data_IF_836856377940
#
_entry.id   IF_836856377940
#
_cell.length_a   1.000
_cell.length_b   1.000
_cell.length_c   1.000
_cell.angle_alpha   90.00
_cell.angle_beta   90.00
_cell.angle_gamma   90.00
#
_symmetry.space_group_name_H-M   'P 1'
#
loop_
_entity.id
_entity.type
_entity.pdbx_description
1 polymer ?
#
# COMPACT_ATOMS: atom_id res chain seq x y z
N UNK A 1 19.15 54.21 -12.34
CA UNK A 1 19.69 52.70 -11.60
C UNK A 1 19.01 52.46 -10.59
N UNK A 2 18.05 53.19 -9.26
CA UNK A 2 17.66 52.55 -8.17
C UNK A 2 16.72 51.49 -8.27
N UNK A 3 15.48 51.19 -9.61
CA UNK A 3 14.61 50.77 -9.45
C UNK A 3 14.89 49.07 -10.39
N UNK A 4 16.14 49.70 -10.65
CA UNK A 4 16.39 48.23 -11.67
C UNK A 4 17.08 47.08 -10.81
N UNK A 5 18.13 47.75 -9.82
CA UNK A 5 18.22 47.31 -8.53
C UNK A 5 16.86 46.67 -7.54
N UNK A 6 16.45 47.03 -7.15
CA UNK A 6 15.02 46.51 -6.50
C UNK A 6 14.42 45.40 -7.19
N UNK A 7 14.22 45.48 -8.55
CA UNK A 7 13.88 44.26 -9.42
C UNK A 7 15.04 43.20 -9.90
N UNK A 8 16.08 43.25 -9.76
CA UNK A 8 17.01 42.42 -9.33
C UNK A 8 17.22 41.73 -8.25
N UNK A 9 16.74 42.23 -6.88
CA UNK A 9 16.81 41.99 -5.76
C UNK A 9 15.46 40.80 -5.42
N UNK A 10 14.49 41.57 -6.14
CA UNK A 10 13.16 40.93 -5.61
C UNK A 10 13.25 39.69 -7.08
N UNK A 11 13.51 39.52 -8.38
CA UNK A 11 13.84 38.15 -8.85
C UNK A 11 14.79 37.34 -8.31
N UNK A 12 15.88 37.55 -7.60
CA UNK A 12 16.55 36.55 -6.77
C UNK A 12 16.05 36.23 -5.50
N UNK A 13 14.85 36.82 -4.97
CA UNK A 13 14.38 36.44 -3.62
C UNK A 13 13.26 35.60 -3.93
N UNK A 14 12.63 35.47 -5.53
CA UNK A 14 11.77 34.54 -6.00
C UNK A 14 12.97 32.94 -6.45
N UNK A 15 13.97 33.05 -6.68
CA UNK A 15 14.80 31.95 -7.20
C UNK A 15 15.41 31.22 -5.58
N UNK A 16 15.14 32.09 -4.67
CA UNK A 16 15.26 31.15 -3.30
C UNK A 16 14.24 30.66 -2.82
N UNK A 17 12.96 30.93 -3.33
CA UNK A 17 11.99 29.92 -2.80
C UNK A 17 11.44 28.77 -3.99
N UNK A 18 12.45 27.61 -3.28
CA UNK A 18 12.42 26.58 -4.11
C UNK A 18 11.40 25.98 -4.04
N UNK A 19 10.56 25.12 -4.49
CA UNK A 19 9.61 24.40 -3.77
C UNK A 19 10.74 23.17 -3.26
N UNK A 20 9.98 23.01 -1.87
CA UNK A 20 10.50 22.07 -1.01
C UNK A 20 9.49 20.79 -1.50
N UNK A 21 11.09 19.84 -2.17
CA UNK A 21 10.13 18.71 -1.85
C UNK A 21 9.76 18.03 -1.33
N UNK A 22 8.62 17.37 -1.07
CA UNK A 22 7.32 16.68 -0.22
C UNK A 22 8.09 15.79 0.66
N UNK A 23 9.13 15.09 0.13
CA UNK A 23 9.94 14.20 -0.12
C UNK A 23 11.37 13.79 -0.32
N UNK A 24 12.47 13.59 0.37
CA UNK A 24 13.64 13.58 0.20
C UNK A 24 13.85 11.99 0.06
N UNK A 25 12.77 11.24 0.18
CA UNK A 25 12.91 9.34 -0.20
C UNK A 25 11.97 9.60 -1.44
N UNK A 26 12.91 8.51 -2.03
CA UNK A 26 12.02 8.07 -3.21
C UNK A 26 11.52 7.23 -3.01
N UNK A 27 10.01 7.44 -3.38
CA UNK A 27 9.03 6.15 -3.37
C UNK A 27 9.07 5.30 -4.23
N UNK A 28 9.30 3.68 -3.62
CA UNK A 28 9.60 2.93 -5.35
C UNK A 28 8.53 2.47 -5.45
N UNK A 29 7.42 2.52 -4.83
CA UNK A 29 5.64 2.34 -5.04
C UNK A 29 5.26 2.65 -4.38
N UNK A 30 3.50 3.47 -4.98
CA UNK A 30 2.91 4.23 -4.21
C UNK A 30 2.10 3.55 -3.54
N UNK A 31 1.93 3.72 -1.97
CA UNK A 31 0.67 3.04 -1.57
C UNK A 31 -0.78 2.75 -2.15
N UNK A 32 -1.42 1.39 -1.35
CA UNK A 32 -2.85 1.33 -1.80
C UNK A 32 -3.60 2.16 -0.65
N UNK A 33 -5.02 2.61 -1.37
CA UNK A 33 -5.87 3.15 -1.01
C UNK A 33 -6.87 2.04 -0.43
N UNK A 34 -7.36 1.89 0.74
CA UNK A 34 -8.41 1.42 1.46
C UNK A 34 -9.84 1.92 1.24
N UNK A 35 -10.63 1.47 0.83
CA UNK A 35 -12.01 1.87 0.52
C UNK A 35 -12.85 1.66 1.72
N UNK A 36 -12.85 0.32 1.90
CA UNK A 36 -14.00 -0.57 2.83
C UNK A 36 -14.11 -1.97 3.26
N UNK A 37 -13.90 -2.12 4.67
CA UNK A 37 -14.28 -3.90 5.16
C UNK A 37 -16.15 -4.08 5.10
N UNK A 38 -16.08 -4.91 3.75
CA UNK A 38 -16.99 -5.66 4.07
C UNK A 38 -17.43 -7.09 4.40
N UNK A 39 -17.96 -7.44 5.18
CA UNK A 39 -18.60 -9.23 5.52
C UNK A 39 -18.55 -9.99 4.95
N UNK A 40 -18.13 -11.42 4.64
CA UNK A 40 -18.38 -12.25 3.14
C UNK A 40 -18.51 -13.90 4.49
N UNK A 41 -19.01 -14.38 3.64
CA UNK A 41 -19.09 -15.89 3.82
C UNK A 41 -17.86 -16.28 4.61
N UNK A 42 -16.68 -16.21 4.33
CA UNK A 42 -15.22 -16.75 4.78
C UNK A 42 -14.92 -15.85 5.70
N UNK A 43 -15.21 -14.73 6.00
CA UNK A 43 -14.50 -13.84 6.85
C UNK A 43 -14.90 -11.95 6.49
N UNK A 44 -13.88 -11.62 5.34
CA UNK A 44 -13.82 -9.97 5.60
C UNK A 44 -13.60 -9.80 3.91
N UNK A 45 -13.86 -8.99 3.03
CA UNK A 45 -13.85 -8.69 2.02
C UNK A 45 -12.76 -7.31 2.37
N UNK A 46 -11.83 -6.86 1.57
CA UNK A 46 -11.14 -5.64 2.15
C UNK A 46 -10.96 -4.95 0.56
N UNK A 47 -12.12 -3.76 0.47
CA UNK A 47 -11.88 -3.82 -0.48
C UNK A 47 -10.72 -2.09 -0.78
N UNK A 48 -10.01 -2.23 -2.14
CA UNK A 48 -9.31 -1.35 -2.27
C UNK A 48 -8.92 -0.79 -3.58
N UNK A 49 -8.33 0.08 -3.80
CA UNK A 49 -7.87 1.21 -5.01
C UNK A 49 -6.38 0.95 -4.98
N UNK A 50 -5.76 0.60 -6.36
CA UNK A 50 -3.89 0.48 -6.08
C UNK A 50 -3.79 0.73 -7.40
N UNK A 51 -2.80 1.30 -7.98
CA UNK A 51 -2.07 1.46 -9.57
C UNK A 51 -0.64 0.74 -9.12
N UNK A 52 -0.36 -0.38 -9.44
CA UNK A 52 1.22 -0.67 -9.45
C UNK A 52 1.72 -0.33 -10.54
N UNK A 53 2.47 0.22 -10.85
CA UNK A 53 3.25 0.63 -12.30
C UNK A 53 4.30 -0.64 -12.42
N UNK A 54 5.01 -1.39 -11.34
CA UNK A 54 6.46 -1.17 -10.61
C UNK A 54 6.72 -2.72 -11.00
N UNK A 55 7.36 -2.54 -12.04
CA UNK A 55 8.13 -4.09 -12.82
C UNK A 55 7.96 -4.64 -11.31
N UNK A 56 8.82 -4.40 -10.73
CA UNK A 56 9.53 -5.69 -9.46
C UNK A 56 8.49 -5.75 -7.80
N UNK A 57 7.01 -5.38 -8.45
CA UNK A 57 6.33 -5.25 -7.35
C UNK A 57 5.58 -7.37 -7.55
N UNK A 58 5.78 -7.10 -5.58
CA UNK A 58 5.83 -9.26 -5.37
C UNK A 58 4.19 -8.79 -4.70
N UNK A 59 3.78 -7.65 -4.27
CA UNK A 59 2.39 -8.05 -3.59
C UNK A 59 2.40 -6.97 -2.24
N UNK A 60 1.20 -7.39 -1.60
CA UNK A 60 0.59 -6.56 -0.80
C UNK A 60 0.99 -7.35 1.13
N UNK A 61 1.39 -6.71 1.62
CA UNK A 61 1.23 -6.98 3.29
C UNK A 61 0.42 -6.17 4.22
N UNK A 62 -0.55 -6.91 4.62
CA UNK A 62 -1.65 -6.16 5.69
C UNK A 62 -1.33 -6.40 7.33
N UNK A 63 -1.06 -5.32 7.79
CA UNK A 63 -0.84 -5.13 8.87
C UNK A 63 -1.99 -4.91 9.91
N UNK A 64 -2.17 -5.42 11.14
CA UNK A 64 -3.15 -5.16 11.93
C UNK A 64 -3.15 -4.54 13.53
N UNK A 65 -3.77 -4.02 13.96
CA UNK A 65 -3.42 -3.15 15.11
C UNK A 65 -4.49 -2.94 15.99
N UNK A 66 -4.20 -2.57 17.11
CA UNK A 66 -5.24 -2.33 17.88
C UNK A 66 -5.48 -0.76 18.06
N UNK A 67 -4.60 -0.09 17.83
CA UNK A 67 -4.90 1.37 17.24
C UNK A 67 -4.58 1.74 16.09
N UNK A 68 -4.85 2.70 15.11
CA UNK A 68 -4.47 3.27 14.06
C UNK A 68 -2.93 3.10 13.80
N UNK A 69 -2.14 3.31 14.66
CA UNK A 69 -0.71 3.94 14.74
C UNK A 69 -0.15 2.79 14.88
N UNK A 70 -0.47 1.63 15.72
CA UNK A 70 0.04 0.17 15.46
C UNK A 70 0.15 -0.28 14.25
N UNK A 71 -1.13 -0.21 13.61
CA UNK A 71 -1.34 -1.08 12.43
C UNK A 71 -0.52 -0.18 11.13
N UNK A 72 -0.10 1.35 10.91
CA UNK A 72 0.73 2.08 10.55
C UNK A 72 2.28 1.83 10.30
N UNK A 73 2.61 1.40 12.17
CA UNK A 73 3.78 1.39 12.15
C UNK A 73 4.40 0.34 13.56
N UNK A 74 4.11 -0.64 12.47
CA UNK A 74 4.22 -1.96 13.24
C UNK A 74 5.62 -1.87 13.05
N UNK A 75 6.54 -2.79 14.32
CA UNK A 75 7.61 -3.03 14.92
C UNK A 75 8.88 -3.43 14.10
N UNK A 76 8.25 -4.32 13.32
CA UNK A 76 8.80 -5.23 11.96
C UNK A 76 7.87 -5.39 11.21
N UNK A 77 8.47 -4.44 9.70
CA UNK A 77 7.61 -4.57 8.64
C UNK A 77 7.62 -5.68 7.61
N UNK A 78 8.46 -7.17 8.12
CA UNK A 78 8.48 -8.40 7.61
C UNK A 78 7.40 -8.97 7.99
N UNK A 79 6.58 -8.83 9.22
CA UNK A 79 6.15 -9.31 10.16
C UNK A 79 4.26 -9.35 9.33
N UNK A 80 4.14 -8.50 8.06
CA UNK A 80 2.93 -8.56 7.91
C UNK A 80 2.25 -9.79 7.66
N UNK A 81 1.45 -9.81 7.28
CA UNK A 81 0.10 -11.11 6.45
C UNK A 81 0.90 -10.96 5.18
N UNK A 82 0.68 -12.12 4.18
CA UNK A 82 1.42 -12.00 2.59
C UNK A 82 -0.22 -12.34 1.94
N UNK A 83 -0.71 -11.96 1.09
CA UNK A 83 -1.89 -12.14 -0.15
C UNK A 83 -0.96 -13.59 -0.12
N UNK A 84 -1.87 -14.47 -0.12
CA UNK A 84 -1.69 -16.03 -0.45
C UNK A 84 -2.05 -16.18 -2.02
N UNK A 85 -1.98 -16.96 -3.14
CA UNK A 85 -2.11 -17.49 -4.03
C UNK A 85 -3.00 -16.45 -4.99
N UNK A 86 -2.56 -15.15 -4.92
CA UNK A 86 -3.10 -14.06 -5.76
C UNK A 86 -2.43 -14.11 -7.00
N UNK A 87 -3.18 -13.07 -8.17
CA UNK A 87 -2.83 -12.79 -9.67
C UNK A 87 -2.32 -11.28 -9.21
N UNK A 88 -1.16 -11.04 -8.73
CA UNK A 88 -0.60 -9.66 -8.18
C UNK A 88 0.19 -8.58 -9.34
N UNK A 89 0.87 -9.84 -10.72
CA UNK A 89 1.56 -9.14 -10.87
C UNK A 89 0.43 -8.49 -12.32
N UNK A 90 -0.86 -8.36 -12.46
CA UNK A 90 -1.44 -7.71 -13.28
C UNK A 90 -2.55 -6.69 -12.90
N UNK A 91 -1.89 -5.54 -12.34
CA UNK A 91 -2.66 -4.25 -11.96
C UNK A 91 -2.09 -3.23 -13.09
N UNK A 92 -2.77 -3.56 -14.15
CA UNK A 92 -2.69 -2.55 -15.60
C UNK A 92 -3.59 -1.14 -15.15
N UNK A 93 -2.44 -0.25 -14.58
CA UNK A 93 -2.89 1.31 -14.42
C UNK A 93 -4.20 1.77 -14.91
N UNK A 94 -5.13 1.18 -13.89
CA UNK A 94 -6.58 1.98 -13.71
C UNK A 94 -7.15 2.25 -12.49
N UNK A 95 -7.64 3.18 -12.28
CA UNK A 95 -8.58 3.44 -10.99
C UNK A 95 -10.03 2.27 -10.64
N UNK A 96 -9.38 0.81 -10.83
CA UNK A 96 -10.62 -0.07 -11.07
C UNK A 96 -10.42 -0.50 -8.53
N UNK A 97 -11.62 -0.87 -8.53
CA UNK A 97 -11.84 -1.53 -7.39
C UNK A 97 -11.38 -2.80 -7.37
N UNK A 98 -10.43 -3.15 -6.47
CA UNK A 98 -9.79 -4.69 -6.00
C UNK A 98 -10.22 -4.79 -4.42
N UNK A 99 -10.38 -6.08 -4.34
CA UNK A 99 -10.41 -6.93 -3.33
C UNK A 99 -9.54 -7.91 -2.44
N UNK A 100 -9.45 -7.79 -1.55
CA UNK A 100 -8.47 -8.66 -0.91
C UNK A 100 -9.78 -9.45 0.10
N UNK A 101 -9.32 -11.42 -0.36
CA UNK A 101 -10.15 -11.44 0.92
C UNK A 101 -9.48 -12.04 2.50
N UNK A 102 -9.79 -11.83 3.53
CA UNK A 102 -9.44 -11.74 4.84
C UNK A 102 -10.18 -12.80 5.21
N UNK A 103 -9.64 -13.93 5.81
CA UNK A 103 -10.22 -15.26 6.50
C UNK A 103 -9.08 -15.96 6.39
N UNK A 104 -9.77 -16.75 7.92
CA UNK A 104 -8.71 -17.76 8.85
C UNK A 104 -8.26 -18.88 8.27
N UNK A 105 -8.74 -19.56 7.12
CA UNK A 105 -8.26 -20.84 6.57
C UNK A 105 -7.78 -20.04 5.34
N UNK A 106 -6.42 -21.20 4.96
CA UNK A 106 -5.91 -21.46 4.06
C UNK A 106 -6.88 -22.08 2.36
N UNK A 107 -5.92 -21.88 1.05
CA UNK A 107 -6.47 -22.35 0.10
C UNK A 107 -6.96 -21.35 -0.94
N UNK A 108 -7.63 -21.71 -1.68
CA UNK A 108 -7.84 -20.80 -3.11
C UNK A 108 -8.47 -19.88 -2.61
N UNK A 109 -8.44 -18.61 -3.61
CA UNK A 109 -9.90 -17.62 -3.25
C UNK A 109 -11.11 -18.41 -3.19
N UNK A 110 -12.30 -17.81 -2.41
CA UNK A 110 -13.45 -18.16 -2.03
C UNK A 110 -14.28 -17.59 -3.67
N UNK A 111 -15.16 -18.34 -3.93
CA UNK A 111 -16.03 -18.32 -4.98
C UNK A 111 -16.59 -16.47 -4.60
N UNK A 112 -16.77 -16.00 -5.57
CA UNK A 112 -17.01 -14.74 -5.31
C UNK A 112 -19.15 -14.82 -5.49
N UNK A 113 -19.31 -14.48 -3.89
CA UNK A 113 -20.74 -14.66 -3.69
C UNK A 113 -21.79 -13.03 -4.54
N UNK A 114 -22.90 -13.56 -4.07
CA UNK A 114 -23.49 -12.02 -4.60
C UNK A 114 -23.54 -10.63 -4.17
N UNK A 115 -22.68 -9.61 -4.76
CA UNK A 115 -22.85 -8.06 -4.34
C UNK A 115 -21.27 -8.42 -3.56
N UNK A 116 -20.42 -9.43 -4.11
CA UNK A 116 -18.94 -9.27 -3.43
C UNK A 116 -18.07 -8.43 -5.24
N UNK A 117 -17.24 -8.15 -4.53
CA UNK A 117 -16.09 -7.36 -5.88
C UNK A 117 -15.51 -8.64 -6.31
N UNK A 118 -15.70 -8.53 -7.85
CA UNK A 118 -15.04 -9.56 -8.51
C UNK A 118 -13.95 -9.36 -8.79
N UNK A 119 -13.40 -8.21 -8.66
CA UNK A 119 -12.08 -8.20 -8.70
C UNK A 119 -11.09 -8.95 -7.75
N UNK A 120 -11.36 -9.90 -7.11
CA UNK A 120 -10.64 -10.41 -6.00
C UNK A 120 -9.33 -10.93 -6.11
N UNK A 121 -8.01 -10.16 -6.07
CA UNK A 121 -7.16 -10.22 -6.20
C UNK A 121 -5.93 -11.40 -5.72
N UNK A 122 -6.17 -11.61 -4.11
CA UNK A 122 -5.90 -12.57 -3.37
C UNK A 122 -6.76 -12.83 -1.89
N UNK A 123 -6.14 -13.88 -1.26
CA UNK A 123 -6.15 -14.35 0.07
C UNK A 123 -5.01 -13.60 0.69
N UNK A 124 -5.68 -13.58 2.37
CA UNK A 124 -4.49 -13.35 3.50
C UNK A 124 -5.23 -13.88 4.53
N UNK A 125 -4.41 -14.86 5.03
CA UNK A 125 -4.75 -16.31 5.85
C UNK A 125 -4.99 -14.93 6.99
N UNK A 126 -5.73 -14.18 7.79
CA UNK A 126 -5.50 -13.41 9.51
C UNK A 126 -7.57 -13.93 9.72
N UNK A 127 -7.36 -13.69 10.95
CA UNK A 127 -8.35 -13.56 11.56
C UNK A 127 -8.48 -11.94 12.33
N UNK A 128 -9.57 -11.56 12.00
CA UNK A 128 -9.81 -9.37 12.37
C UNK A 128 -10.74 -10.11 13.41
N UNK A 129 -10.71 -9.31 14.39
CA UNK A 129 -11.79 -8.91 15.45
C UNK A 129 -12.47 -7.49 15.17
N UNK A 130 -13.52 -7.17 15.29
CA UNK A 130 -14.44 -5.92 15.43
C UNK A 130 -13.52 -4.80 16.50
N UNK A 131 -13.14 -3.82 15.75
CA UNK A 131 -12.15 -2.45 16.35
C UNK A 131 -10.84 -2.24 16.21
N UNK A 132 -10.52 -3.30 15.62
CA UNK A 132 -8.95 -3.58 15.00
C UNK A 132 -8.86 -2.58 13.50
N UNK A 133 -7.66 -2.31 13.17
CA UNK A 133 -7.32 -0.92 12.52
C UNK A 133 -6.26 -2.02 11.47
N UNK A 134 -6.76 -1.95 10.22
CA UNK A 134 -5.76 -2.75 8.98
C UNK A 134 -5.31 -1.36 7.95
N UNK A 135 -4.38 -1.91 8.11
CA UNK A 135 -3.36 -0.98 7.20
C UNK A 135 -2.45 -2.00 5.98
N UNK A 136 -2.31 -1.69 4.98
CA UNK A 136 -1.79 -1.78 3.40
C UNK A 136 -0.68 -1.42 2.93
N UNK A 137 0.51 -2.35 2.67
CA UNK A 137 1.72 -1.79 2.03
C UNK A 137 2.03 -2.49 0.85
N UNK A 138 2.21 -2.15 -0.28
CA UNK A 138 3.17 -2.58 -1.33
C UNK A 138 4.21 -3.20 -0.69
N UNK A 139 4.89 -4.03 -1.69
CA UNK A 139 6.02 -5.06 -1.25
C UNK A 139 7.23 -4.72 -2.91
N UNK A 140 7.78 -4.34 -2.71
CA UNK A 140 8.46 -4.58 -4.00
C UNK A 140 9.84 -5.18 -3.74
N UNK A 141 10.61 -6.40 -4.87
CA UNK A 141 11.63 -7.04 -4.82
C UNK A 141 12.66 -5.60 -5.04
N UNK A 142 13.80 -5.84 -4.54
CA UNK A 142 15.12 -5.13 -4.49
C UNK A 142 16.04 -5.99 -4.79
N UNK A 143 16.40 -6.16 -5.89
CA UNK A 143 17.55 -7.02 -6.30
C UNK A 143 19.52 -6.17 -6.05
N UNK A 144 19.73 -6.33 -5.06
CA UNK A 144 21.08 -5.71 -4.74
C UNK A 144 21.95 -6.72 -4.91
N UNK A 145 23.13 -6.99 -5.55
CA UNK A 145 23.98 -7.89 -5.55
C UNK A 145 25.19 -7.45 -5.33
N UNK A 146 25.20 -7.94 -3.73
CA UNK A 146 26.65 -7.89 -3.35
C UNK A 146 27.25 -9.13 -3.17
N UNK A 147 28.40 -9.64 -2.99
CA UNK A 147 28.72 -10.83 -2.66
C UNK A 147 28.38 -11.98 -3.57
N UNK A 148 27.29 -12.39 -4.28
CA UNK A 148 26.55 -13.10 -5.35
C UNK A 148 25.43 -14.29 -4.24
N UNK A 149 24.83 -12.60 -3.07
CA UNK A 149 23.60 -13.45 -2.11
C UNK A 149 22.79 -11.81 -2.58
N UNK A 150 21.64 -12.18 -2.94
CA UNK A 150 20.65 -10.69 -3.59
C UNK A 150 19.41 -10.36 -3.58
N UNK A 151 18.76 -10.87 -2.72
CA UNK A 151 17.31 -10.67 -2.39
C UNK A 151 16.72 -9.77 -1.38
N UNK A 152 16.22 -8.32 -0.99
CA UNK A 152 15.28 -7.99 -0.17
C UNK A 152 14.02 -7.34 -0.56
N UNK A 153 13.24 -7.24 0.12
CA UNK A 153 11.81 -6.17 0.22
C UNK A 153 12.20 -4.88 0.92
N UNK A 154 11.78 -3.90 -0.04
CA UNK A 154 11.38 -2.74 0.23
C UNK A 154 9.48 -2.77 0.44
N UNK A 155 9.15 -1.74 1.02
CA UNK A 155 8.10 -1.14 1.65
C UNK A 155 7.56 -0.30 1.08
N UNK A 156 6.47 0.03 0.43
CA UNK A 156 5.74 1.30 0.09
C UNK A 156 5.60 2.02 1.96
N UNK A 157 5.06 3.34 1.82
CA UNK A 157 4.09 4.45 2.92
C UNK A 157 3.08 2.76 2.85
N UNK A 158 2.81 3.36 4.10
CA UNK A 158 1.56 3.02 4.87
C UNK A 158 0.32 3.22 4.23
N UNK A 159 -0.46 2.48 3.67
CA UNK A 159 -2.30 2.83 3.69
C UNK A 159 -2.93 3.79 4.55
N UNK A 160 -3.79 4.46 4.18
CA UNK A 160 -4.72 5.41 5.56
C UNK A 160 -5.41 3.32 5.92
N UNK A 161 -5.94 3.93 7.17
CA UNK A 161 -6.34 2.94 7.89
C UNK A 161 -7.70 2.51 7.97
N UNK A 162 -8.49 1.37 8.07
CA UNK A 162 -9.52 0.92 8.20
C UNK A 162 -9.83 0.43 9.90
N UNK A 163 -11.48 0.92 10.16
CA UNK A 163 -11.45 0.01 11.57
C UNK A 163 -12.43 -1.19 11.25
N UNK A 164 -12.52 -1.95 11.34
CA UNK A 164 -12.55 -3.72 11.34
C UNK A 164 -14.29 -3.45 11.83
N UNK A 165 -15.47 -3.61 11.48
CA UNK A 165 -16.93 -2.99 11.84
C UNK A 165 -17.11 -4.30 13.03
#
# INVERSE_FOLDING_TARGET
MKRLYFLLIFLMFFLFIGCPHYSTTRLISTPPTLISIVPIATGYELRLRAGNPELLFDGYKLYVGNTENDSRFPADLNSGIECMNGILNILPNQPLEYSIELSQTEGPLAAIGTGENTNRICKMQVSVTSGQYLTLRSQVLVVSITNGTATGFVFSMPSNSLRVP
#
